data_IF_914666577642
#
_entry.id   IF_914666577642
#
_cell.length_a   1.000
_cell.length_b   1.000
_cell.length_c   1.000
_cell.angle_alpha   90.00
_cell.angle_beta   90.00
_cell.angle_gamma   90.00
#
_symmetry.space_group_name_H-M   'P 1'
#
loop_
_entity.id
_entity.type
_entity.pdbx_description
1 polymer ?
#
# COMPACT_ATOMS: atom_id res chain seq x y z
N UNK A 1 -40.09 58.62 22.04
CA UNK A 1 -40.42 57.50 20.37
C UNK A 1 -38.78 57.70 20.06
N UNK A 2 -38.24 58.93 19.79
CA UNK A 2 -36.81 58.98 18.83
C UNK A 2 -35.84 58.57 19.67
N UNK A 3 -35.66 58.17 21.29
CA UNK A 3 -34.94 57.63 21.38
C UNK A 3 -34.52 55.83 21.76
N UNK A 4 -35.90 55.62 21.72
CA UNK A 4 -35.81 54.09 21.31
C UNK A 4 -35.72 53.26 19.98
N UNK A 5 -36.33 53.74 19.09
CA UNK A 5 -35.52 53.95 17.62
C UNK A 5 -33.79 53.85 17.63
N UNK A 6 -33.14 54.63 18.57
CA UNK A 6 -31.71 55.16 18.36
C UNK A 6 -31.31 53.93 18.78
N UNK A 7 -31.60 53.38 20.09
CA UNK A 7 -30.72 52.13 20.84
C UNK A 7 -31.38 50.88 20.32
N UNK A 8 -32.32 50.48 19.34
CA UNK A 8 -32.46 49.64 18.53
C UNK A 8 -31.61 49.58 17.38
N UNK A 9 -31.31 50.75 16.95
CA UNK A 9 -30.24 50.68 15.54
C UNK A 9 -29.09 50.22 15.93
N UNK A 10 -28.77 50.75 16.76
CA UNK A 10 -27.12 50.61 17.59
C UNK A 10 -26.79 48.96 18.10
N UNK A 11 -27.91 48.35 18.93
CA UNK A 11 -28.14 47.02 18.97
C UNK A 11 -28.05 46.25 17.43
N UNK A 12 -28.49 46.41 16.67
CA UNK A 12 -28.70 45.94 15.36
C UNK A 12 -27.19 46.07 14.43
N UNK A 13 -26.75 46.97 14.56
CA UNK A 13 -25.61 47.15 14.20
C UNK A 13 -24.38 46.68 14.83
N UNK A 14 -24.63 45.98 16.62
CA UNK A 14 -23.27 45.31 17.41
C UNK A 14 -23.94 43.73 17.06
N UNK A 15 -24.82 43.37 16.66
CA UNK A 15 -25.24 42.33 16.19
C UNK A 15 -24.55 41.88 14.53
N UNK A 16 -24.92 42.81 13.61
CA UNK A 16 -23.76 42.77 12.21
C UNK A 16 -22.60 42.83 12.40
N UNK A 17 -22.01 43.39 13.33
CA UNK A 17 -20.31 43.20 12.98
C UNK A 17 -20.01 41.90 14.38
N UNK A 18 -20.90 41.43 14.96
CA UNK A 18 -20.33 39.95 15.75
C UNK A 18 -20.54 38.91 14.82
N UNK A 19 -21.43 38.91 13.94
CA UNK A 19 -21.51 37.79 12.91
C UNK A 19 -20.48 37.70 12.00
N UNK A 20 -19.88 39.05 11.76
CA UNK A 20 -18.55 39.50 10.57
C UNK A 20 -17.84 38.72 11.22
N UNK A 21 -17.17 39.09 12.29
CA UNK A 21 -15.95 38.68 13.21
C UNK A 21 -16.16 37.06 12.96
N UNK A 22 -17.22 36.33 13.24
CA UNK A 22 -17.28 34.74 13.33
C UNK A 22 -17.21 34.88 11.81
N UNK A 23 -17.60 34.99 10.76
CA UNK A 23 -17.37 34.75 9.54
C UNK A 23 -15.98 34.45 8.86
N UNK A 24 -15.44 35.53 9.44
CA UNK A 24 -13.84 35.79 9.07
C UNK A 24 -13.12 34.66 10.01
N UNK A 25 -13.54 34.47 11.03
CA UNK A 25 -12.47 33.29 11.70
C UNK A 25 -12.87 32.08 11.62
N UNK A 26 -14.08 31.79 10.88
CA UNK A 26 -14.61 30.71 10.00
C UNK A 26 -13.71 30.25 9.21
N UNK A 27 -13.81 31.55 7.69
CA UNK A 27 -13.16 30.94 6.93
C UNK A 27 -11.32 31.08 7.34
N UNK A 28 -10.81 31.69 7.92
CA UNK A 28 -9.44 31.56 8.51
C UNK A 28 -8.86 30.31 8.79
N UNK A 29 -9.81 29.48 9.57
CA UNK A 29 -9.68 28.25 10.26
C UNK A 29 -9.50 27.28 9.34
N UNK A 30 -10.67 27.63 7.99
CA UNK A 30 -11.39 26.38 6.96
C UNK A 30 -9.73 26.64 5.71
N UNK A 31 -9.59 27.98 5.64
CA UNK A 31 -8.21 28.14 4.76
C UNK A 31 -6.47 27.21 5.44
N UNK A 32 -6.31 27.49 6.32
CA UNK A 32 -5.93 27.00 7.31
C UNK A 32 -5.62 25.61 7.08
N UNK A 33 -6.89 24.89 7.76
CA UNK A 33 -7.12 23.76 8.00
C UNK A 33 -6.71 22.76 5.92
N UNK A 34 -7.10 23.65 5.27
CA UNK A 34 -6.94 23.49 3.47
C UNK A 34 -5.63 23.50 3.01
N UNK A 35 -4.66 24.21 3.33
CA UNK A 35 -3.27 24.62 3.71
C UNK A 35 -2.66 23.64 4.15
N UNK A 36 -2.78 22.67 5.72
CA UNK A 36 -2.29 22.18 6.21
C UNK A 36 -2.59 20.73 5.37
N UNK A 37 -3.33 20.77 4.98
CA UNK A 37 -4.50 19.51 4.38
C UNK A 37 -3.54 18.99 2.74
N UNK A 38 -3.23 20.40 1.71
CA UNK A 38 -2.36 20.36 0.44
C UNK A 38 -1.31 20.47 0.74
N UNK A 39 -0.66 20.75 2.24
CA UNK A 39 0.54 20.55 2.14
C UNK A 39 1.42 19.38 3.00
N UNK A 40 0.50 18.73 3.63
CA UNK A 40 0.18 17.00 4.06
C UNK A 40 0.36 16.25 2.39
N UNK A 41 -0.41 16.53 2.18
CA UNK A 41 -0.58 15.80 0.40
C UNK A 41 0.25 16.29 -0.66
N UNK A 42 1.14 17.65 -0.10
CA UNK A 42 2.33 17.49 -1.24
C UNK A 42 3.40 16.16 -0.71
N UNK A 43 3.02 15.39 -1.41
CA UNK A 43 3.94 13.91 -1.58
C UNK A 43 5.21 13.82 -1.59
N UNK A 44 5.95 13.41 -0.24
CA UNK A 44 7.04 12.71 0.20
C UNK A 44 7.19 11.44 -0.61
N UNK A 45 7.06 11.58 -1.87
CA UNK A 45 6.98 10.98 -2.78
C UNK A 45 8.74 10.06 -2.72
N UNK A 46 8.88 9.09 -1.42
CA UNK A 46 10.47 8.79 -1.47
C UNK A 46 10.11 7.27 -2.47
N UNK A 47 10.65 7.75 -4.11
CA UNK A 47 10.69 6.68 -5.00
C UNK A 47 12.33 5.78 -4.33
N UNK A 48 11.69 4.35 -3.66
CA UNK A 48 12.42 3.49 -3.38
C UNK A 48 13.15 3.21 -4.35
N UNK A 49 14.53 3.10 -3.84
CA UNK A 49 15.58 2.66 -4.79
C UNK A 49 15.60 1.62 -4.90
N UNK A 50 15.99 1.44 -6.47
CA UNK A 50 15.92 0.02 -7.61
C UNK A 50 17.15 -0.72 -7.04
N UNK A 51 17.28 -2.26 -6.17
CA UNK A 51 17.98 -2.78 -5.81
C UNK A 51 18.33 -4.10 -6.84
N UNK A 52 19.43 -4.37 -6.35
CA UNK A 52 20.11 -5.88 -7.81
C UNK A 52 20.44 -6.78 -6.45
N UNK A 53 19.53 -7.95 -7.01
CA UNK A 53 20.31 -9.35 -6.35
C UNK A 53 21.12 -9.58 -6.48
N UNK A 54 22.10 -10.65 -6.09
CA UNK A 54 23.25 -11.20 -6.31
C UNK A 54 22.54 -12.35 -6.98
N UNK A 55 23.17 -12.85 -8.09
CA UNK A 55 23.84 -13.60 -9.33
C UNK A 55 22.88 -14.91 -8.83
N UNK A 56 23.40 -15.56 -7.76
CA UNK A 56 23.48 -16.77 -7.29
C UNK A 56 21.86 -16.94 -6.72
N UNK A 57 21.20 -15.97 -6.00
CA UNK A 57 19.93 -15.52 -5.15
C UNK A 57 18.99 -15.85 -6.09
N UNK A 58 19.18 -14.52 -7.96
CA UNK A 58 18.23 -14.52 -8.61
C UNK A 58 18.09 -15.41 -9.70
N UNK A 59 19.18 -16.55 -9.46
CA UNK A 59 19.58 -18.07 -9.79
C UNK A 59 18.42 -18.98 -9.23
N UNK A 60 18.51 -18.96 -7.99
CA UNK A 60 17.97 -20.05 -7.35
C UNK A 60 16.45 -19.38 -7.25
N UNK A 61 15.64 -18.16 -7.07
CA UNK A 61 14.72 -17.69 -7.41
C UNK A 61 14.34 -17.83 -8.84
N UNK A 62 14.57 -17.89 -9.84
CA UNK A 62 14.06 -18.72 -11.23
C UNK A 62 13.97 -20.04 -11.40
N UNK A 63 15.00 -20.82 -10.51
CA UNK A 63 14.98 -22.23 -10.57
C UNK A 63 13.61 -22.59 -9.47
N UNK A 64 13.74 -22.49 -8.49
CA UNK A 64 12.42 -22.75 -7.07
C UNK A 64 11.47 -22.63 -7.39
N UNK A 65 11.03 -21.11 -8.14
CA UNK A 65 9.85 -20.59 -8.79
C UNK A 65 9.42 -20.61 -9.82
N UNK A 66 10.08 -21.28 -11.40
CA UNK A 66 9.64 -21.96 -12.21
C UNK A 66 9.71 -20.42 -13.43
N UNK A 67 10.40 -19.11 -12.47
CA UNK A 67 10.23 -18.18 -13.72
C UNK A 67 11.47 -18.00 -14.88
N UNK A 68 11.26 -18.29 -15.98
CA UNK A 68 12.09 -18.57 -16.98
C UNK A 68 11.27 -17.85 -18.05
N UNK A 69 10.11 -17.34 -18.31
CA UNK A 69 9.82 -16.94 -19.72
C UNK A 69 9.66 -15.66 -19.43
N UNK A 70 8.55 -15.18 -18.72
CA UNK A 70 8.49 -13.83 -17.93
C UNK A 70 9.42 -12.91 -17.78
N UNK A 71 9.11 -11.39 -17.91
CA UNK A 71 10.63 -10.50 -18.16
C UNK A 71 10.31 -9.91 -16.55
N UNK A 72 9.37 -10.26 -15.51
CA UNK A 72 9.10 -9.26 -14.62
C UNK A 72 8.34 -10.64 -13.77
N UNK A 73 8.61 -11.09 -12.26
CA UNK A 73 8.27 -11.65 -11.17
C UNK A 73 7.58 -10.74 -10.58
N UNK A 74 6.18 -10.81 -9.47
CA UNK A 74 5.31 -10.40 -8.86
C UNK A 74 5.61 -11.08 -7.91
N UNK A 75 5.89 -10.91 -6.56
CA UNK A 75 5.98 -11.89 -5.32
C UNK A 75 4.93 -11.61 -4.39
N UNK A 76 3.57 -11.75 -3.86
CA UNK A 76 2.85 -11.48 -3.34
C UNK A 76 3.33 -11.81 -1.88
N UNK A 77 3.99 -11.78 -0.82
CA UNK A 77 3.89 -12.12 0.28
C UNK A 77 3.01 -12.08 1.67
N UNK A 78 3.18 -13.29 2.22
CA UNK A 78 2.28 -13.41 3.48
C UNK A 78 3.08 -13.63 4.36
N UNK A 79 3.02 -12.93 5.93
CA UNK A 79 3.93 -13.27 6.72
C UNK A 79 3.48 -14.36 7.91
N UNK A 80 3.99 -14.57 9.01
CA UNK A 80 4.06 -15.24 9.72
C UNK A 80 2.83 -15.25 10.61
N UNK A 81 1.63 -16.00 10.95
CA UNK A 81 0.06 -16.13 11.53
C UNK A 81 0.37 -15.41 12.87
N UNK A 82 1.39 -15.48 14.00
CA UNK A 82 2.15 -15.24 15.60
C UNK A 82 2.46 -13.93 15.50
N UNK A 83 3.17 -13.56 14.10
CA UNK A 83 3.30 -11.69 13.61
C UNK A 83 2.72 -10.72 13.75
N UNK A 84 0.88 -11.49 13.40
CA UNK A 84 0.08 -10.45 12.96
C UNK A 84 -0.84 -10.32 13.50
N UNK A 85 -1.37 -9.07 13.83
CA UNK A 85 -1.99 -8.39 14.83
C UNK A 85 -3.48 -8.86 14.76
N UNK A 86 -4.20 -9.54 13.45
CA UNK A 86 -5.09 -9.65 13.08
C UNK A 86 -4.72 -10.91 12.44
N UNK A 87 -5.86 -11.98 12.16
CA UNK A 87 -6.07 -13.65 11.50
C UNK A 87 -5.94 -13.46 9.75
N UNK A 88 -4.72 -13.53 9.36
CA UNK A 88 -4.30 -13.59 8.14
C UNK A 88 -4.81 -14.55 7.41
N UNK A 89 -4.75 -15.67 8.06
CA UNK A 89 -4.78 -17.20 7.27
C UNK A 89 -6.51 -17.86 7.52
N UNK A 90 -7.00 -17.25 8.19
CA UNK A 90 -8.63 -17.68 8.77
C UNK A 90 -9.21 -17.24 7.27
N UNK A 91 -9.33 -16.78 7.03
CA UNK A 91 -9.95 -16.37 5.24
C UNK A 91 -9.43 -16.35 4.38
N UNK A 92 -8.41 -17.11 3.72
CA UNK A 92 -7.42 -17.33 2.55
C UNK A 92 -8.66 -16.96 0.97
N UNK A 93 -10.10 -17.88 1.45
CA UNK A 93 -10.46 -17.42 0.20
C UNK A 93 -10.84 -16.14 0.05
N UNK A 94 -10.95 -15.10 1.08
CA UNK A 94 -11.12 -13.66 1.12
C UNK A 94 -10.11 -13.01 0.45
N UNK A 95 -8.90 -13.43 1.01
CA UNK A 95 -7.38 -13.19 0.45
C UNK A 95 -7.77 -12.98 -0.98
N UNK A 96 -7.50 -13.98 -1.71
CA UNK A 96 -7.89 -14.55 -3.06
C UNK A 96 -8.95 -12.97 -3.85
N UNK A 97 -10.17 -12.84 -3.19
CA UNK A 97 -10.83 -12.68 -3.58
C UNK A 97 -10.42 -10.87 -3.47
N UNK A 98 -9.85 -10.92 -2.65
CA UNK A 98 -9.03 -9.20 -2.43
C UNK A 98 -7.92 -8.98 -3.94
N UNK A 99 -7.52 -9.98 -3.98
CA UNK A 99 -6.17 -9.87 -5.16
C UNK A 99 -7.11 -9.83 -6.53
N UNK A 100 -7.97 -10.44 -6.64
CA UNK A 100 -8.36 -10.61 -8.06
C UNK A 100 -9.84 -9.76 -8.43
N UNK A 101 -10.01 -8.82 -7.33
CA UNK A 101 -11.31 -7.65 -7.42
C UNK A 101 -10.32 -6.18 -7.07
N UNK A 102 -9.53 -6.16 -6.33
CA UNK A 102 -9.39 -4.30 -6.15
C UNK A 102 -7.75 -4.50 -6.70
N UNK A 103 -6.87 -5.65 -5.98
CA UNK A 103 -5.23 -5.56 -6.24
C UNK A 103 -4.99 -5.79 -8.04
N UNK A 104 -5.23 -6.63 -8.58
CA UNK A 104 -4.97 -7.00 -9.50
C UNK A 104 -5.81 -6.29 -11.29
N UNK A 105 -7.21 -6.34 -11.34
CA UNK A 105 -8.31 -6.18 -12.27
C UNK A 105 -7.55 -5.29 -13.12
N UNK A 106 -6.84 -4.12 -13.02
CA UNK A 106 -6.67 -3.34 -14.11
C UNK A 106 -4.88 -3.16 -14.03
N UNK A 107 -4.15 -4.64 -13.74
CA UNK A 107 -2.53 -4.73 -13.75
C UNK A 107 -2.32 -5.58 -14.77
N UNK A 108 -1.56 -4.31 -15.75
CA UNK A 108 -0.79 -5.01 -16.77
C UNK A 108 0.14 -6.49 -16.77
N UNK A 109 -0.33 -7.77 -16.15
CA UNK A 109 0.52 -8.87 -16.25
C UNK A 109 0.63 -9.41 -17.37
N UNK A 110 0.91 -9.43 -18.87
CA UNK A 110 0.81 -9.93 -19.93
C UNK A 110 2.52 -10.74 -20.08
N UNK A 111 3.44 -10.13 -18.90
CA UNK A 111 4.39 -10.69 -19.37
C UNK A 111 5.64 -10.91 -18.02
N UNK A 112 4.07 -10.69 -17.18
CA UNK A 112 4.77 -10.93 -15.53
C UNK A 112 4.65 -12.43 -15.32
N UNK A 113 5.28 -12.81 -14.32
CA UNK A 113 4.82 -14.28 -13.50
C UNK A 113 4.22 -13.42 -12.16
N UNK A 114 3.28 -14.47 -11.88
CA UNK A 114 2.71 -13.34 -10.63
C UNK A 114 2.45 -14.60 -9.36
N UNK A 115 3.09 -14.15 -8.85
CA UNK A 115 3.26 -15.71 -7.49
C UNK A 115 2.88 -15.23 -6.30
N UNK A 116 2.41 -16.01 -5.23
CA UNK A 116 1.55 -15.77 -3.93
C UNK A 116 2.93 -16.93 -2.94
N UNK A 117 3.43 -16.09 -2.00
CA UNK A 117 4.78 -16.81 -1.14
C UNK A 117 3.97 -16.48 0.10
N UNK A 118 3.97 -17.71 1.10
CA UNK A 118 3.40 -17.92 2.85
C UNK A 118 4.43 -18.24 3.52
N UNK A 119 4.72 -17.67 4.33
CA UNK A 119 5.71 -17.74 5.22
C UNK A 119 5.41 -18.90 6.05
N UNK A 120 4.28 -19.01 6.35
CA UNK A 120 3.68 -20.21 7.51
C UNK A 120 3.00 -20.76 6.73
N UNK A 121 3.34 -22.50 6.23
CA UNK A 121 3.19 -23.09 5.41
C UNK A 121 2.37 -23.91 5.55
N UNK A 122 2.01 -24.01 7.29
CA UNK A 122 1.24 -25.12 8.17
C UNK A 122 -0.29 -24.76 7.71
N UNK A 123 -0.63 -23.31 8.27
CA UNK A 123 -1.81 -22.50 7.74
C UNK A 123 -2.02 -22.63 6.05
N UNK A 124 -0.61 -22.20 5.38
CA UNK A 124 -0.94 -22.04 3.77
C UNK A 124 -1.69 -23.46 3.54
N UNK A 125 -1.03 -24.59 3.92
CA UNK A 125 -1.05 -25.73 3.24
C UNK A 125 -2.83 -26.15 2.50
N UNK A 126 -3.88 -25.29 3.03
CA UNK A 126 -4.81 -25.75 1.70
C UNK A 126 -5.15 -25.45 0.51
N UNK A 127 -3.75 -23.87 0.24
CA UNK A 127 -3.99 -23.44 -0.94
C UNK A 127 -2.91 -23.47 -1.18
N UNK A 128 -1.68 -23.73 -1.01
CA UNK A 128 -0.32 -24.19 -1.62
C UNK A 128 -0.88 -25.14 -3.24
N UNK A 129 -0.59 -24.58 -3.74
CA UNK A 129 -0.37 -25.24 -5.28
C UNK A 129 0.90 -25.98 -5.95
N UNK A 130 1.97 -24.87 -5.77
CA UNK A 130 3.71 -25.14 -5.95
C UNK A 130 3.55 -24.87 -7.88
N UNK A 131 2.76 -23.80 -8.06
CA UNK A 131 2.41 -23.42 -9.45
C UNK A 131 2.43 -22.07 -9.62
N UNK A 132 1.24 -21.09 -8.60
CA UNK A 132 0.48 -19.94 -8.37
C UNK A 132 1.39 -19.43 -6.42
N UNK A 133 0.95 -20.76 -5.78
CA UNK A 133 1.02 -20.23 -4.34
C UNK A 133 1.69 -21.39 -3.41
N UNK A 134 2.90 -20.89 -2.97
CA UNK A 134 4.37 -21.32 -2.61
C UNK A 134 4.50 -21.06 -1.07
N UNK A 135 5.37 -22.46 -0.58
CA UNK A 135 5.42 -21.51 0.58
C UNK A 135 6.97 -21.38 1.07
N UNK A 136 7.24 -20.19 1.25
CA UNK A 136 8.59 -19.91 1.47
C UNK A 136 9.74 -20.32 2.38
N UNK A 137 10.98 -21.08 1.39
CA UNK A 137 11.33 -22.17 1.58
C UNK A 137 12.57 -21.94 2.27
N UNK A 138 12.96 -22.32 3.57
CA UNK A 138 13.81 -21.93 4.95
C UNK A 138 13.46 -20.56 4.94
N UNK A 139 12.20 -20.06 4.82
CA UNK A 139 11.63 -18.03 5.13
C UNK A 139 12.91 -17.30 4.04
N UNK A 140 13.21 -17.72 3.35
CA UNK A 140 13.91 -16.55 2.41
C UNK A 140 13.61 -15.78 2.31
N UNK A 141 12.17 -15.18 1.44
CA UNK A 141 11.82 -14.03 1.71
C UNK A 141 11.36 -12.89 3.11
N UNK A 142 10.61 -13.76 3.79
CA UNK A 142 10.70 -13.40 5.72
C UNK A 142 12.08 -12.91 5.99
N UNK A 143 13.15 -13.54 5.55
CA UNK A 143 14.52 -13.57 6.22
C UNK A 143 15.07 -12.20 5.81
N UNK A 144 15.16 -12.01 3.86
CA UNK A 144 15.85 -10.72 3.07
C UNK A 144 15.07 -9.63 2.97
N UNK A 145 13.78 -9.89 2.97
CA UNK A 145 13.05 -8.76 2.52
C UNK A 145 11.86 -8.46 3.37
N UNK A 146 11.51 -9.30 3.76
CA UNK A 146 10.10 -8.70 4.95
C UNK A 146 10.43 -9.23 6.11
N UNK A 147 11.55 -8.89 6.70
CA UNK A 147 12.45 -9.24 8.42
C UNK A 147 11.66 -8.29 9.25
N UNK A 148 11.32 -7.03 9.48
CA UNK A 148 10.03 -6.52 10.09
C UNK A 148 9.66 -7.19 10.53
N UNK A 149 9.63 -6.73 11.70
CA UNK A 149 8.55 -7.62 12.91
C UNK A 149 7.03 -7.06 12.33
N UNK A 150 6.10 -8.01 12.57
CA UNK A 150 4.69 -7.09 11.98
C UNK A 150 4.50 -6.96 10.55
N UNK A 151 5.61 -7.50 9.98
CA UNK A 151 5.13 -7.56 8.30
C UNK A 151 4.59 -8.71 7.91
N UNK A 152 2.91 -8.23 7.71
CA UNK A 152 2.02 -9.85 7.49
C UNK A 152 1.64 -9.41 6.12
N UNK A 153 1.99 -8.78 5.04
CA UNK A 153 1.67 -8.60 3.87
C UNK A 153 2.96 -7.79 3.43
N UNK A 154 2.80 -8.19 1.64
CA UNK A 154 4.36 -7.35 0.77
C UNK A 154 3.99 -7.56 -0.30
N UNK A 155 5.03 -6.96 -0.71
CA UNK A 155 4.89 -7.04 -2.66
C UNK A 155 6.17 -6.77 -3.01
N UNK A 156 6.51 -7.88 -4.11
CA UNK A 156 8.35 -7.57 -4.50
C UNK A 156 7.97 -7.94 -5.55
N UNK A 157 8.67 -6.45 -6.60
CA UNK A 157 8.97 -6.79 -8.13
C UNK A 157 10.46 -7.08 -8.71
N UNK A 158 10.01 -7.77 -9.25
CA UNK A 158 11.91 -7.75 -9.77
C UNK A 158 11.69 -8.50 -11.45
N UNK A 159 12.76 -7.89 -12.48
CA UNK A 159 13.08 -8.03 -13.57
C UNK A 159 14.03 -8.84 -13.91
N UNK A 160 13.82 -9.66 -15.30
CA UNK A 160 15.16 -10.59 -15.26
C UNK A 160 16.26 -10.45 -15.08
N UNK A 161 17.03 -8.99 -14.96
CA UNK A 161 18.17 -8.99 -14.42
C UNK A 161 18.99 -8.83 -13.02
N UNK A 162 17.66 -9.21 -12.34
CA UNK A 162 17.46 -9.01 -10.92
C UNK A 162 17.79 -7.57 -10.19
N UNK A 163 16.95 -6.47 -10.89
CA UNK A 163 16.89 -5.30 -10.36
C UNK A 163 15.17 -5.47 -9.54
N UNK A 164 15.13 -5.05 -8.66
CA UNK A 164 13.38 -5.12 -8.07
C UNK A 164 13.26 -4.10 -6.86
N UNK A 165 12.13 -3.98 -6.48
CA UNK A 165 11.40 -3.42 -5.42
C UNK A 165 10.97 -4.12 -4.86
N UNK A 166 10.09 -3.45 -3.46
CA UNK A 166 9.91 -4.23 -2.01
C UNK A 166 9.01 -3.17 -1.46
N UNK A 167 7.60 -3.87 -1.07
CA UNK A 167 6.82 -2.52 -0.23
C UNK A 167 6.26 -3.49 0.60
N UNK A 168 6.70 -3.02 1.87
CA UNK A 168 5.75 -3.99 3.22
C UNK A 168 4.79 -3.19 3.77
N UNK A 169 4.30 -4.38 4.08
CA UNK A 169 2.46 -3.77 4.44
C UNK A 169 1.54 -3.97 3.59
N UNK A 170 0.25 -3.68 3.54
CA UNK A 170 -0.87 -3.46 2.45
C UNK A 170 -0.45 -2.53 1.08
N UNK A 171 -0.61 -3.27 0.01
CA UNK A 171 -0.51 -2.32 -1.39
C UNK A 171 -1.79 -2.49 -2.30
N UNK A 172 -1.61 -1.88 -3.23
CA UNK A 172 -3.09 -1.65 -4.08
C UNK A 172 -2.59 -1.56 -5.65
N UNK A 173 -2.98 -1.69 -6.44
CA UNK A 173 -3.06 -1.48 -8.10
C UNK A 173 -2.08 -0.80 -8.56
N UNK A 174 -2.06 1.08 -7.84
CA UNK A 174 -1.18 1.78 -8.25
C UNK A 174 0.09 1.09 -7.69
N UNK A 175 0.77 0.80 -6.56
CA UNK A 175 1.58 0.23 -6.08
C UNK A 175 2.64 -0.99 -7.28
N UNK A 176 1.93 -1.89 -7.24
CA UNK A 176 2.22 -2.86 -8.35
C UNK A 176 2.20 -2.35 -10.00
N UNK A 177 1.54 -1.58 -10.47
CA UNK A 177 1.61 -1.07 -11.60
C UNK A 177 2.80 -0.04 -11.62
N UNK A 178 3.21 0.99 -10.79
CA UNK A 178 4.64 1.41 -10.37
C UNK A 178 5.49 0.70 -10.56
N UNK A 179 5.85 -0.03 -9.80
CA UNK A 179 6.82 -1.22 -9.62
C UNK A 179 7.08 -1.87 -10.61
N UNK A 180 6.25 -1.95 -11.58
CA UNK A 180 6.13 -2.65 -12.80
C UNK A 180 6.90 -1.92 -14.11
N UNK A 181 5.95 -0.74 -13.57
CA UNK A 181 6.71 0.06 -14.69
C UNK A 181 8.67 1.15 -14.51
N UNK A 182 8.64 1.08 -13.43
CA UNK A 182 10.26 1.49 -12.90
C UNK A 182 11.17 0.56 -13.60
N UNK A 183 10.32 -0.84 -13.60
CA UNK A 183 11.59 -2.24 -13.60
C UNK A 183 11.71 -2.80 -15.14
N UNK A 184 10.66 -2.27 -16.23
CA UNK A 184 10.33 -2.23 -17.52
C UNK A 184 11.96 -1.70 -17.57
#
# INVERSE_FOLDING_TARGET
MKKIIQLTLIVMCLFVQQSWSQIQMLKKTSSVENKEIKTAKKEVKIQQEVQTLPKDQLKSIKETYNWTKEEILVINFKGLKDECPFSIYDGLQATQDWFDNEVYPNVDLTNCRNIYIYADKLYAKPILDFETHYDDVGHYFLKHFFNRKGTCYGVMVINKKGEYLVEGGEYNQYTITNMIQRLK
#
